data_IF_082640514625
#
_entry.id   IF_082640514625
#
_cell.length_a   1.000
_cell.length_b   1.000
_cell.length_c   1.000
_cell.angle_alpha   90.00
_cell.angle_beta   90.00
_cell.angle_gamma   90.00
#
_symmetry.space_group_name_H-M   'P 1'
#
loop_
_entity.id
_entity.type
_entity.pdbx_description
1 polymer ?
#
# COMPACT_ATOMS: atom_id res chain seq x y z
N UNK A 1 5.87 -34.25 -46.79
CA UNK A 1 5.24 -32.65 -46.65
C UNK A 1 5.01 -33.21 -44.80
N UNK A 2 5.55 -32.70 -44.03
CA UNK A 2 5.13 -32.95 -42.62
C UNK A 2 4.33 -31.40 -42.25
N UNK A 3 3.12 -31.49 -41.64
CA UNK A 3 2.62 -30.46 -40.99
C UNK A 3 3.09 -30.17 -39.51
N UNK A 4 3.24 -28.54 -39.75
CA UNK A 4 3.94 -28.27 -38.28
C UNK A 4 2.83 -27.27 -37.81
N UNK A 5 1.93 -28.86 -36.99
CA UNK A 5 1.45 -28.07 -36.12
C UNK A 5 1.39 -26.83 -34.71
N UNK A 6 1.36 -25.75 -35.29
CA UNK A 6 1.33 -24.35 -34.62
C UNK A 6 0.78 -24.68 -33.18
N UNK A 7 1.97 -24.91 -32.16
CA UNK A 7 1.62 -25.58 -30.75
C UNK A 7 1.26 -23.81 -29.81
N UNK A 8 0.30 -23.05 -30.28
CA UNK A 8 0.34 -21.79 -29.51
C UNK A 8 -0.14 -22.02 -27.96
N UNK A 9 1.53 -20.93 -27.45
CA UNK A 9 1.21 -21.04 -25.90
C UNK A 9 0.06 -20.50 -25.35
N UNK A 10 -0.71 -21.39 -24.00
CA UNK A 10 -1.50 -20.77 -23.45
C UNK A 10 -0.68 -19.75 -22.75
N UNK A 11 -0.49 -17.94 -23.12
CA UNK A 11 -0.46 -17.68 -22.37
C UNK A 11 -1.14 -17.35 -21.12
N UNK A 12 -1.39 -18.31 -20.20
CA UNK A 12 -1.88 -18.23 -19.00
C UNK A 12 -1.93 -16.69 -18.11
N UNK A 13 -3.15 -16.04 -17.69
CA UNK A 13 -3.54 -15.02 -17.01
C UNK A 13 -3.03 -14.87 -16.26
N UNK A 14 -1.73 -14.27 -16.52
CA UNK A 14 -0.85 -12.99 -15.43
C UNK A 14 -1.57 -12.53 -14.52
N UNK A 15 -1.93 -12.93 -12.95
CA UNK A 15 -2.60 -12.94 -11.74
C UNK A 15 -2.03 -11.29 -11.75
N UNK A 16 -2.93 -10.38 -12.38
CA UNK A 16 -2.53 -8.98 -11.94
C UNK A 16 -2.26 -8.64 -10.93
N UNK A 17 -1.10 -7.71 -9.96
CA UNK A 17 -0.50 -7.66 -8.95
C UNK A 17 -1.46 -6.81 -7.89
N UNK A 18 -1.51 -7.05 -6.91
CA UNK A 18 -2.29 -6.64 -5.89
C UNK A 18 -1.73 -5.45 -5.49
N UNK A 19 -2.14 -3.82 -5.84
CA UNK A 19 -1.40 -2.73 -5.87
C UNK A 19 -1.70 -2.44 -4.05
N UNK A 20 -1.27 -1.44 -3.44
CA UNK A 20 -1.56 -2.34 -1.82
C UNK A 20 -0.49 -0.47 -2.07
N UNK A 21 -1.17 0.70 -1.34
CA UNK A 21 -1.00 1.83 -0.53
C UNK A 21 -0.47 1.78 1.31
N UNK A 22 0.55 2.23 1.49
CA UNK A 22 0.88 2.00 2.82
C UNK A 22 1.06 3.64 3.43
N UNK A 23 0.57 4.71 3.95
CA UNK A 23 1.00 5.59 4.48
C UNK A 23 1.09 5.41 5.90
N UNK A 24 2.58 6.00 6.38
CA UNK A 24 3.03 6.12 7.52
C UNK A 24 3.19 7.28 8.62
N UNK A 25 2.63 7.40 9.64
CA UNK A 25 2.80 8.87 10.32
C UNK A 25 4.10 9.29 10.38
N UNK A 26 5.28 8.50 10.88
CA UNK A 26 6.68 8.94 10.82
C UNK A 26 7.39 8.67 9.37
N UNK A 27 8.24 9.61 8.73
CA UNK A 27 8.91 9.39 8.35
C UNK A 27 9.94 8.32 7.81
N UNK A 28 10.54 7.76 9.29
CA UNK A 28 11.78 6.43 9.43
C UNK A 28 11.32 5.33 9.28
N UNK A 29 11.10 4.71 10.74
CA UNK A 29 11.05 3.83 11.48
C UNK A 29 10.21 2.90 10.18
N UNK A 30 8.90 3.55 10.41
CA UNK A 30 7.85 2.48 9.98
C UNK A 30 7.95 2.31 8.16
N UNK A 31 8.32 3.50 8.00
CA UNK A 31 8.19 3.15 6.20
C UNK A 31 9.28 2.13 6.17
N UNK A 32 10.69 2.28 6.75
CA UNK A 32 11.99 1.52 6.49
C UNK A 32 11.41 -0.06 7.03
N UNK A 33 10.76 -0.41 7.82
CA UNK A 33 10.56 -1.52 8.35
C UNK A 33 9.29 -2.48 6.93
N UNK A 34 8.73 -1.76 7.07
CA UNK A 34 7.74 -2.31 5.37
C UNK A 34 8.73 -2.34 4.35
N UNK A 35 9.61 -1.47 4.37
CA UNK A 35 10.85 -1.61 2.90
C UNK A 35 11.37 -3.16 3.01
N UNK A 36 11.54 -2.98 4.38
CA UNK A 36 12.60 -4.16 4.57
C UNK A 36 11.49 -5.80 4.49
N UNK A 37 10.35 -5.83 5.15
CA UNK A 37 9.50 -6.62 4.88
C UNK A 37 9.19 -6.77 3.79
N UNK A 38 9.34 -5.90 2.66
CA UNK A 38 8.43 -6.67 1.12
C UNK A 38 10.14 -6.89 0.73
N UNK A 39 10.97 -6.44 1.05
CA UNK A 39 12.47 -7.30 0.31
C UNK A 39 12.49 -8.54 0.83
N UNK A 40 12.08 -8.92 2.14
CA UNK A 40 12.34 -10.08 2.63
C UNK A 40 11.10 -11.30 1.82
N UNK A 41 9.85 -10.56 1.06
CA UNK A 41 8.83 -11.46 0.92
C UNK A 41 9.07 -11.43 -0.03
N UNK A 42 9.88 -11.11 -1.41
CA UNK A 42 10.08 -11.13 -2.51
C UNK A 42 8.51 -11.50 -3.39
N UNK A 43 7.39 -10.96 -2.91
CA UNK A 43 6.24 -11.58 -3.48
C UNK A 43 5.99 -10.48 -5.03
N UNK A 44 6.32 -11.38 -6.08
CA UNK A 44 6.20 -10.41 -7.52
C UNK A 44 4.23 -10.13 -7.47
N UNK A 45 3.93 -10.93 -6.71
CA UNK A 45 2.21 -10.46 -7.02
C UNK A 45 1.52 -9.29 -6.24
N UNK A 46 2.70 -8.84 -5.40
CA UNK A 46 1.99 -7.48 -4.24
C UNK A 46 3.26 -6.06 -4.90
N UNK A 47 2.32 -5.25 -5.24
CA UNK A 47 2.86 -4.09 -5.40
C UNK A 47 2.52 -2.82 -4.22
N UNK A 48 3.60 -2.55 -3.41
CA UNK A 48 3.37 -1.97 -2.22
C UNK A 48 4.24 -0.84 -2.31
N UNK A 49 3.35 0.45 -1.86
CA UNK A 49 4.00 1.63 -2.18
C UNK A 49 3.37 2.09 -0.79
N UNK A 50 4.95 3.22 -0.15
CA UNK A 50 5.18 3.20 0.96
C UNK A 50 5.58 4.75 1.10
N UNK A 51 4.50 5.36 2.10
CA UNK A 51 4.94 6.66 2.12
C UNK A 51 5.05 6.69 3.52
N UNK A 52 5.73 7.82 3.88
CA UNK A 52 6.57 8.24 5.50
C UNK A 52 6.49 9.80 4.96
N UNK A 53 5.09 10.06 6.04
CA UNK A 53 4.77 11.95 5.80
C UNK A 53 4.91 12.82 6.96
N UNK A 54 5.55 12.38 8.02
CA UNK A 54 6.06 12.76 8.87
C UNK A 54 4.53 14.10 9.70
N UNK A 55 3.45 13.64 9.24
CA UNK A 55 2.13 14.94 9.71
C UNK A 55 1.98 14.19 11.02
N UNK A 56 0.96 15.06 11.58
CA UNK A 56 0.06 14.57 12.61
C UNK A 56 -1.12 13.81 12.40
N UNK A 57 -1.63 13.19 12.71
CA UNK A 57 -2.47 11.72 12.87
C UNK A 57 -3.81 12.80 11.87
N UNK A 58 -4.65 13.58 11.39
CA UNK A 58 -5.52 14.45 10.90
C UNK A 58 -5.12 14.05 9.81
N UNK A 59 -4.11 14.83 9.38
CA UNK A 59 -3.60 15.55 7.87
C UNK A 59 -3.16 14.20 7.60
N UNK A 60 -3.01 13.44 8.04
CA UNK A 60 -2.58 11.82 7.00
C UNK A 60 -3.78 10.96 6.65
N UNK A 61 -5.04 10.97 7.56
CA UNK A 61 -5.94 10.01 6.97
C UNK A 61 -6.50 11.21 5.66
N UNK A 62 -6.56 12.66 6.00
CA UNK A 62 -6.86 13.48 4.54
C UNK A 62 -6.21 13.19 3.16
N UNK A 63 -4.96 12.97 3.81
CA UNK A 63 -3.74 12.91 2.83
C UNK A 63 -3.71 11.17 1.98
N UNK A 64 -3.98 10.59 3.02
CA UNK A 64 -3.98 9.22 2.12
C UNK A 64 -5.96 8.87 1.60
N UNK A 65 -6.39 10.04 1.69
CA UNK A 65 -7.54 9.78 1.15
C UNK A 65 -7.51 10.45 -0.67
N UNK A 66 -6.75 11.25 -0.40
CA UNK A 66 -6.24 12.17 -1.28
C UNK A 66 -5.18 10.86 -2.56
N UNK A 67 -4.20 9.98 -2.09
CA UNK A 67 -3.48 9.46 -2.66
C UNK A 67 -4.02 8.68 -3.37
N UNK A 68 -5.36 8.12 -2.31
CA UNK A 68 -6.19 7.02 -2.81
C UNK A 68 -6.86 6.97 -4.18
N UNK A 69 -7.96 8.31 -4.11
CA UNK A 69 -8.28 8.74 -5.22
C UNK A 69 -7.68 9.14 -6.34
N UNK A 70 -6.41 9.16 -6.34
CA UNK A 70 -5.51 9.85 -7.70
C UNK A 70 -4.98 8.22 -8.48
N UNK A 71 -4.69 7.61 -7.69
CA UNK A 71 -3.76 6.38 -8.01
C UNK A 71 -4.88 4.85 -8.14
N UNK A 72 -6.01 4.76 -8.01
CA UNK A 72 -6.79 3.53 -8.17
C UNK A 72 -6.02 2.34 -7.79
N UNK A 73 -5.73 2.52 -5.93
CA UNK A 73 -5.19 1.34 -5.26
C UNK A 73 -6.25 0.26 -5.23
N UNK A 74 -5.90 -1.35 -5.00
CA UNK A 74 -6.63 -2.07 -4.67
C UNK A 74 -7.05 -2.43 -2.81
N UNK A 75 -5.58 -2.06 -2.08
CA UNK A 75 -5.44 -1.70 -0.92
C UNK A 75 -4.88 -0.47 -0.37
N UNK A 76 -5.64 0.15 0.79
CA UNK A 76 -5.19 1.22 0.93
C UNK A 76 -5.02 1.25 2.63
N UNK A 77 -3.80 1.48 3.41
CA UNK A 77 -3.33 1.55 4.94
C UNK A 77 -3.01 2.62 5.38
N UNK A 78 -3.59 3.06 6.68
CA UNK A 78 -2.52 3.97 7.03
C UNK A 78 -1.94 3.54 8.80
N UNK A 79 -1.01 3.67 9.14
CA UNK A 79 -0.31 3.31 9.95
C UNK A 79 0.18 4.76 10.40
N UNK A 80 -0.34 4.71 11.99
CA UNK A 80 -0.36 5.63 13.20
C UNK A 80 0.26 4.81 14.51
N UNK A 81 1.35 5.66 15.03
CA UNK A 81 0.91 5.15 16.17
C UNK A 81 0.60 5.72 17.44
N UNK A 82 0.65 5.02 18.31
CA UNK A 82 -0.70 5.30 19.35
C UNK A 82 0.09 5.96 20.31
N UNK A 83 1.82 6.40 20.64
CA UNK A 83 1.71 7.14 21.45
C UNK A 83 1.89 9.00 21.12
N UNK A 84 1.31 8.98 19.89
CA UNK A 84 1.49 10.66 19.22
C UNK A 84 -0.07 10.94 19.75
N UNK A 85 -1.15 10.28 20.06
CA UNK A 85 -2.07 10.79 20.55
C UNK A 85 -2.39 11.31 21.88
N UNK A 86 -2.02 12.65 21.91
CA UNK A 86 -3.04 12.79 23.44
C UNK A 86 -4.25 12.49 22.99
N UNK A 87 -5.01 12.24 24.27
CA UNK A 87 -6.51 11.22 23.81
C UNK A 87 -7.78 11.92 23.45
N UNK A 88 -7.58 12.94 23.20
CA UNK A 88 -8.43 13.72 22.68
C UNK A 88 -8.67 13.48 21.15
N UNK A 89 -7.78 13.09 20.61
CA UNK A 89 -7.66 13.00 18.87
C UNK A 89 -7.81 11.89 18.23
N UNK A 90 -8.31 10.53 18.79
CA UNK A 90 -8.87 8.88 18.49
C UNK A 90 -9.96 9.24 18.02
N UNK A 91 -10.98 10.03 18.82
CA UNK A 91 -12.05 9.59 18.33
C UNK A 91 -12.69 10.43 16.87
N UNK A 92 -11.73 11.14 16.58
CA UNK A 92 -11.93 12.22 15.39
C UNK A 92 -11.64 11.33 14.14
N UNK A 93 -10.39 10.49 13.83
CA UNK A 93 -10.14 9.70 12.75
C UNK A 93 -11.08 8.97 12.54
N UNK A 94 -11.85 8.31 13.63
CA UNK A 94 -12.57 7.38 13.42
C UNK A 94 -14.03 7.48 12.94
N UNK A 95 -14.51 9.19 12.47
CA UNK A 95 -15.56 9.48 12.43
C UNK A 95 -15.21 9.74 11.07
N UNK A 96 -13.92 10.14 10.18
CA UNK A 96 -14.23 10.07 8.90
C UNK A 96 -13.48 9.13 8.02
N UNK A 97 -13.55 7.85 8.35
CA UNK A 97 -13.62 6.23 7.62
C UNK A 97 -14.23 5.95 7.42
#
# INVERSE_FOLDING_TARGET
MRSKSSMKRKTGGRKTAITVLIVCEGEKTEPNYFKGLRRDLENSGINVKIIGEGYNTDSLVERTIELRDESGYDRVWVVLDRDSFKAQNFNRAMQLA
#
